data_IF_397724062574
#
_entry.id   IF_397724062574
#
_cell.length_a   1.000
_cell.length_b   1.000
_cell.length_c   1.000
_cell.angle_alpha   90.00
_cell.angle_beta   90.00
_cell.angle_gamma   90.00
#
_symmetry.space_group_name_H-M   'P 1'
#
loop_
_entity.id
_entity.type
_entity.pdbx_description
1 polymer ?
#
# COMPACT_ATOMS: atom_id res chain seq x y z
N UNK A 1 33.64 68.08 -30.68
CA UNK A 1 35.72 68.44 -30.35
C UNK A 1 35.12 67.88 -28.89
N UNK A 2 35.71 66.52 -28.11
CA UNK A 2 37.21 66.28 -27.79
C UNK A 2 37.38 67.12 -26.79
N UNK A 3 38.30 66.68 -25.56
CA UNK A 3 38.47 65.42 -25.23
C UNK A 3 39.03 65.64 -23.47
N UNK A 4 38.97 64.92 -22.59
CA UNK A 4 39.76 64.04 -21.66
C UNK A 4 39.73 64.90 -19.97
N UNK A 5 40.06 64.23 -19.41
CA UNK A 5 40.64 63.69 -17.91
C UNK A 5 40.18 65.05 -16.73
N UNK A 6 39.93 64.18 -15.57
CA UNK A 6 41.21 63.47 -14.70
C UNK A 6 40.48 62.98 -13.86
N UNK A 7 41.70 62.07 -12.95
CA UNK A 7 41.03 61.14 -11.95
C UNK A 7 40.76 61.93 -11.00
N UNK A 8 39.97 61.20 -9.22
CA UNK A 8 40.90 61.63 -7.81
C UNK A 8 39.80 60.13 -7.20
N UNK A 9 40.69 59.41 -6.92
CA UNK A 9 40.73 58.59 -5.50
C UNK A 9 40.15 58.41 -4.53
N UNK A 10 39.02 58.40 -3.59
CA UNK A 10 38.81 58.62 -2.50
C UNK A 10 37.92 57.36 -1.96
N UNK A 11 38.86 55.96 -1.00
CA UNK A 11 37.63 55.58 -0.19
C UNK A 11 37.36 55.98 0.86
N UNK A 12 35.65 55.45 1.28
CA UNK A 12 35.66 55.76 2.01
C UNK A 12 34.71 53.91 2.68
N UNK A 13 34.91 53.89 3.85
CA UNK A 13 34.54 52.47 4.59
C UNK A 13 32.99 52.94 4.50
N UNK A 14 32.12 52.09 4.53
CA UNK A 14 30.79 51.92 5.03
C UNK A 14 30.90 50.18 5.40
N UNK A 15 31.62 50.51 7.18
CA UNK A 15 31.06 49.32 7.40
C UNK A 15 30.03 49.20 7.84
N UNK A 16 28.73 48.72 7.45
CA UNK A 16 27.47 48.12 8.25
C UNK A 16 27.23 47.16 7.91
N UNK A 17 27.16 46.49 9.10
CA UNK A 17 26.45 44.65 9.07
C UNK A 17 26.29 43.66 7.72
N UNK A 18 27.33 42.53 8.45
CA UNK A 18 26.94 41.37 8.21
C UNK A 18 25.93 40.66 9.12
N UNK A 19 25.12 39.81 8.73
CA UNK A 19 24.32 39.25 9.53
C UNK A 19 25.37 37.73 9.45
N UNK A 20 26.08 37.99 10.43
CA UNK A 20 26.66 36.45 10.57
C UNK A 20 24.95 35.91 11.62
N UNK A 21 25.01 34.69 11.21
CA UNK A 21 24.58 33.51 11.72
C UNK A 21 22.51 33.71 11.74
N UNK A 22 22.34 32.96 10.65
CA UNK A 22 21.25 32.21 10.74
C UNK A 22 20.74 30.55 9.70
N UNK A 23 21.94 30.23 9.16
CA UNK A 23 21.52 28.83 8.78
C UNK A 23 20.84 27.47 9.38
N UNK A 24 21.30 27.76 10.21
CA UNK A 24 21.18 26.23 11.07
C UNK A 24 19.90 26.50 11.90
N UNK A 25 19.42 27.77 12.30
CA UNK A 25 17.78 27.68 12.94
C UNK A 25 16.83 27.70 11.87
N UNK A 26 16.84 28.08 10.44
CA UNK A 26 16.38 27.64 9.10
C UNK A 26 16.16 26.47 8.51
N UNK A 27 17.32 26.15 8.96
CA UNK A 27 17.06 24.43 8.31
C UNK A 27 16.70 23.29 9.49
N UNK A 28 16.69 23.43 10.71
CA UNK A 28 16.30 22.61 11.37
C UNK A 28 14.31 23.24 11.77
N UNK A 29 14.12 24.04 11.10
CA UNK A 29 12.84 24.40 11.06
C UNK A 29 11.85 23.87 9.97
N UNK A 30 12.96 23.72 8.97
CA UNK A 30 12.91 23.10 7.71
C UNK A 30 12.20 21.64 7.97
N UNK A 31 13.44 20.60 8.70
CA UNK A 31 13.57 19.60 8.89
C UNK A 31 12.15 19.11 9.81
N UNK A 32 12.01 19.87 11.13
CA UNK A 32 11.01 19.82 11.82
C UNK A 32 9.99 19.86 11.25
N UNK A 33 9.28 20.92 10.52
CA UNK A 33 8.14 20.81 9.27
C UNK A 33 7.78 19.45 8.84
N UNK A 34 9.11 19.10 8.03
CA UNK A 34 9.13 18.13 7.24
C UNK A 34 9.08 16.74 7.94
N UNK A 35 9.61 16.84 8.97
CA UNK A 35 8.94 15.15 10.03
C UNK A 35 7.43 15.40 10.64
N UNK A 36 7.51 16.33 10.37
CA UNK A 36 6.18 16.95 11.23
C UNK A 36 4.92 16.72 10.25
N UNK A 37 4.68 16.79 8.99
CA UNK A 37 4.37 16.34 7.58
C UNK A 37 4.21 14.92 7.22
N UNK A 38 5.28 14.35 7.23
CA UNK A 38 5.62 13.17 6.99
C UNK A 38 4.78 12.67 8.08
N UNK A 39 4.62 12.66 9.54
CA UNK A 39 4.11 12.13 10.58
C UNK A 39 2.34 12.25 9.99
N UNK A 40 2.25 13.54 9.78
CA UNK A 40 0.77 13.53 9.62
C UNK A 40 -0.11 12.70 8.26
N UNK A 41 1.38 12.28 7.26
CA UNK A 41 0.66 11.56 6.13
C UNK A 41 0.34 10.20 7.08
N UNK A 42 1.56 9.84 7.37
CA UNK A 42 1.67 8.68 7.89
C UNK A 42 0.77 8.02 8.98
N UNK A 43 -0.08 8.92 9.80
CA UNK A 43 -1.19 8.69 10.46
C UNK A 43 -2.31 8.86 9.89
N UNK A 44 -2.75 9.26 8.58
CA UNK A 44 -3.73 9.62 7.72
C UNK A 44 -3.92 8.35 6.99
N UNK A 45 -2.88 7.64 6.78
CA UNK A 45 -2.58 6.83 5.81
C UNK A 45 -3.24 5.23 6.58
N UNK A 46 -2.50 5.22 8.54
CA UNK A 46 -2.89 4.12 9.19
C UNK A 46 -4.82 4.14 9.63
N UNK A 47 -4.91 5.82 9.56
CA UNK A 47 -6.48 5.57 9.92
C UNK A 47 -7.04 4.93 8.65
N UNK A 48 -7.12 5.50 7.44
CA UNK A 48 -7.27 5.22 6.21
C UNK A 48 -7.42 3.59 6.13
N UNK A 49 -6.03 3.27 5.90
CA UNK A 49 -6.52 1.73 6.32
C UNK A 49 -7.15 0.41 7.19
N UNK A 50 -7.04 1.41 8.77
CA UNK A 50 -7.85 0.88 9.75
C UNK A 50 -9.17 1.12 9.20
N UNK A 51 -9.67 2.05 8.82
CA UNK A 51 -11.06 2.09 8.22
C UNK A 51 -11.18 0.90 7.14
N UNK A 52 -10.73 0.54 5.92
CA UNK A 52 -10.81 0.03 5.25
C UNK A 52 -10.53 -1.75 5.46
N UNK A 53 -9.73 -2.09 6.39
CA UNK A 53 -9.49 -3.41 7.23
C UNK A 53 -10.70 -3.47 7.99
N UNK A 54 -11.58 -2.45 9.19
CA UNK A 54 -12.59 -2.45 9.34
C UNK A 54 -14.08 -2.88 8.56
N UNK A 55 -14.18 -2.37 8.01
CA UNK A 55 -15.37 -2.93 6.30
C UNK A 55 -15.12 -3.86 6.10
N UNK A 56 -13.83 -4.56 5.62
CA UNK A 56 -13.15 -5.80 4.97
C UNK A 56 -13.16 -7.11 6.41
N UNK A 57 -13.38 -6.84 7.82
CA UNK A 57 -13.93 -7.53 8.24
C UNK A 57 -15.58 -7.97 8.57
N UNK A 58 -16.35 -7.03 8.17
CA UNK A 58 -17.79 -6.95 8.57
C UNK A 58 -18.09 -7.91 7.25
N UNK A 59 -17.56 -7.51 6.10
CA UNK A 59 -17.78 -8.34 4.60
C UNK A 59 -17.01 -9.60 4.45
N UNK A 60 -16.18 -9.98 5.20
CA UNK A 60 -15.98 -11.14 5.47
C UNK A 60 -16.74 -12.22 6.13
N UNK A 61 -17.86 -11.76 6.79
CA UNK A 61 -18.78 -12.14 7.28
C UNK A 61 -20.48 -12.28 6.50
N UNK A 62 -20.26 -11.75 4.65
CA UNK A 62 -21.44 -11.75 4.61
C UNK A 62 -20.57 -13.05 2.44
N UNK A 63 -21.00 -13.46 2.37
CA UNK A 63 -20.99 -14.30 0.66
C UNK A 63 -20.42 -13.06 -0.40
N UNK A 64 -21.51 -12.29 -0.29
CA UNK A 64 -21.53 -11.32 -1.40
C UNK A 64 -20.98 -9.85 -1.40
N UNK A 65 -20.54 -9.42 -0.49
CA UNK A 65 -20.12 -8.38 -0.02
C UNK A 65 -18.29 -8.48 -0.16
N UNK A 66 -17.36 -7.58 -0.89
CA UNK A 66 -15.79 -7.77 -1.13
C UNK A 66 -15.48 -5.87 -0.89
N UNK A 67 -13.91 -5.71 -0.47
CA UNK A 67 -12.88 -6.64 -0.35
C UNK A 67 -13.36 -7.72 1.21
N UNK A 68 -12.53 -8.57 1.28
CA UNK A 68 -12.81 -9.25 2.85
C UNK A 68 -11.77 -9.67 3.54
N UNK A 69 -11.62 -9.30 4.51
CA UNK A 69 -10.22 -9.35 5.77
C UNK A 69 -10.14 -10.88 6.55
N UNK A 70 -9.01 -11.17 5.56
CA UNK A 70 -8.55 -13.05 6.11
C UNK A 70 -7.41 -12.45 7.39
N UNK A 71 -7.75 -12.86 8.91
CA UNK A 71 -7.53 -12.56 10.02
C UNK A 71 -7.24 -14.05 9.90
N UNK A 72 -5.66 -14.04 10.48
CA UNK A 72 -4.71 -15.37 10.91
C UNK A 72 -5.24 -14.97 11.90
N UNK A 73 -5.87 -16.43 12.49
CA UNK A 73 -5.47 -17.12 13.87
C UNK A 73 -4.18 -17.74 14.38
N UNK A 74 -3.20 -17.40 15.48
CA UNK A 74 -2.42 -17.99 15.72
C UNK A 74 -2.14 -19.35 15.80
N UNK A 75 -1.14 -19.57 14.90
CA UNK A 75 -0.46 -20.99 13.98
C UNK A 75 -0.33 -20.74 12.08
N UNK A 76 -0.19 -22.02 11.86
CA UNK A 76 -0.19 -22.36 10.37
C UNK A 76 -1.59 -22.63 10.34
N UNK A 77 -2.21 -21.46 9.32
CA UNK A 77 -3.82 -21.44 9.18
C UNK A 77 -4.21 -21.80 8.04
N UNK A 78 -5.06 -22.83 7.77
CA UNK A 78 -6.13 -22.95 6.22
C UNK A 78 -7.18 -22.06 6.57
N UNK A 79 -7.79 -20.94 5.89
CA UNK A 79 -8.63 -20.17 5.70
C UNK A 79 -9.75 -20.86 4.86
N UNK A 80 -10.65 -21.53 4.94
CA UNK A 80 -11.48 -22.03 4.30
C UNK A 80 -13.07 -21.03 4.36
N UNK A 81 -13.41 -20.97 3.21
CA UNK A 81 -14.63 -19.91 2.78
C UNK A 81 -15.84 -20.83 1.86
N UNK A 82 -16.68 -21.10 2.21
CA UNK A 82 -17.70 -21.69 1.34
C UNK A 82 -18.63 -20.89 0.54
N UNK A 83 -19.43 -21.12 -0.64
CA UNK A 83 -20.14 -20.72 -0.68
C UNK A 83 -20.41 -18.93 -1.10
N UNK A 84 -18.93 -18.79 -1.18
CA UNK A 84 -18.75 -17.02 -1.50
C UNK A 84 -19.43 -16.92 -3.44
N UNK A 85 -19.82 -15.35 -3.22
CA UNK A 85 -20.36 -14.79 -4.10
C UNK A 85 -19.50 -13.61 -4.41
N UNK A 86 -19.19 -14.06 -6.13
CA UNK A 86 -18.73 -12.88 -6.87
C UNK A 86 -19.90 -11.88 -7.49
N UNK A 87 -20.01 -11.16 -7.05
CA UNK A 87 -21.21 -10.15 -7.25
C UNK A 87 -20.72 -9.14 -8.34
N UNK A 88 -19.23 -8.90 -8.53
CA UNK A 88 -18.96 -8.14 -9.29
C UNK A 88 -17.85 -9.30 -10.51
N UNK A 89 -16.51 -8.14 -10.96
CA UNK A 89 -15.96 -9.13 -12.06
C UNK A 89 -15.00 -9.64 -11.10
N UNK A 90 -14.44 -9.30 -9.65
CA UNK A 90 -13.13 -9.76 -8.78
C UNK A 90 -14.22 -9.82 -7.49
N UNK A 91 -13.28 -10.24 -6.63
CA UNK A 91 -13.05 -10.28 -4.92
C UNK A 91 -11.97 -9.72 -4.42
N UNK A 92 -11.44 -9.17 -3.83
CA UNK A 92 -9.99 -9.05 -3.22
C UNK A 92 -10.44 -9.23 -1.86
N UNK A 93 -9.09 -10.20 -0.98
CA UNK A 93 -8.98 -10.54 -0.02
C UNK A 93 -7.52 -10.25 0.50
N UNK A 94 -7.66 -8.93 1.73
CA UNK A 94 -6.37 -8.43 2.30
C UNK A 94 -6.00 -9.79 3.24
N UNK A 95 -5.01 -9.44 3.85
CA UNK A 95 -3.93 -10.66 4.44
C UNK A 95 -2.87 -9.63 5.41
N UNK A 96 -2.01 -10.22 6.08
CA UNK A 96 -1.30 -9.50 6.79
C UNK A 96 0.02 -10.87 7.41
N UNK A 97 0.35 -11.59 6.53
CA UNK A 97 1.61 -12.51 6.82
C UNK A 97 2.53 -11.84 7.24
N UNK A 98 3.00 -12.94 8.20
CA UNK A 98 4.88 -12.77 8.40
C UNK A 98 5.82 -13.19 7.24
N UNK A 99 6.84 -12.36 7.53
CA UNK A 99 8.44 -12.45 6.54
C UNK A 99 8.49 -13.93 6.83
N UNK A 100 8.98 -14.60 5.61
CA UNK A 100 8.98 -15.86 5.29
C UNK A 100 7.78 -17.04 5.17
N UNK A 101 6.65 -16.30 5.57
CA UNK A 101 5.67 -17.59 5.42
C UNK A 101 5.35 -17.58 3.94
N UNK A 102 4.70 -18.67 4.00
CA UNK A 102 4.13 -19.38 2.47
C UNK A 102 2.65 -19.20 2.40
N UNK A 103 2.45 -18.24 1.13
CA UNK A 103 0.72 -18.24 0.74
C UNK A 103 0.31 -18.93 -0.20
N UNK A 104 -0.92 -20.19 -0.12
CA UNK A 104 -1.24 -21.12 -0.80
C UNK A 104 -2.88 -20.56 -1.07
N UNK A 105 -3.33 -20.54 -2.35
CA UNK A 105 -4.50 -20.41 -2.52
C UNK A 105 -5.41 -21.63 -3.75
N UNK A 106 -6.35 -21.83 -3.22
CA UNK A 106 -7.12 -22.74 -4.05
C UNK A 106 -8.74 -22.51 -4.23
N UNK A 107 -9.20 -22.52 -5.39
CA UNK A 107 -10.41 -22.37 -5.97
C UNK A 107 -11.17 -23.45 -6.71
N UNK A 108 -12.57 -23.58 -6.06
CA UNK A 108 -12.93 -24.81 -6.88
C UNK A 108 -13.67 -24.61 -8.32
N UNK A 109 -13.23 -23.47 -9.26
CA UNK A 109 -13.86 -23.12 -10.16
C UNK A 109 -12.76 -22.71 -11.35
N UNK A 110 -12.92 -23.17 -12.27
CA UNK A 110 -11.82 -22.31 -13.30
C UNK A 110 -12.03 -21.24 -14.22
N UNK A 111 -12.84 -21.23 -13.98
CA UNK A 111 -13.45 -19.84 -14.66
C UNK A 111 -12.74 -18.22 -13.49
N UNK A 112 -12.19 -18.79 -12.75
CA UNK A 112 -11.56 -17.56 -11.26
C UNK A 112 -9.96 -17.99 -11.45
N UNK A 113 -9.39 -16.84 -11.53
CA UNK A 113 -7.85 -16.64 -11.63
C UNK A 113 -7.44 -16.40 -10.33
N UNK A 114 -6.47 -16.95 -9.21
CA UNK A 114 -6.41 -16.16 -8.27
C UNK A 114 -4.31 -15.53 -8.52
N UNK A 115 -4.42 -13.97 -8.02
CA UNK A 115 -3.45 -13.49 -7.76
C UNK A 115 -3.36 -12.54 -6.90
N UNK A 116 -2.26 -12.40 -6.90
CA UNK A 116 -1.59 -11.73 -5.47
C UNK A 116 -1.61 -10.81 -6.34
N UNK A 117 -1.92 -9.16 -5.85
CA UNK A 117 -1.55 -8.22 -6.67
C UNK A 117 -1.23 -6.99 -5.91
N UNK A 118 -0.80 -7.24 -5.03
CA UNK A 118 0.29 -6.38 -3.60
C UNK A 118 0.94 -7.59 -2.84
N UNK A 119 2.33 -7.07 -2.15
CA UNK A 119 3.16 -6.12 -2.65
C UNK A 119 3.43 -6.18 -4.45
N UNK A 120 3.49 -7.46 -4.74
CA UNK A 120 3.89 -8.12 -6.04
C UNK A 120 3.62 -8.50 -6.99
N UNK A 121 3.06 -9.21 -8.26
CA UNK A 121 2.59 -10.05 -8.61
C UNK A 121 2.54 -11.48 -9.37
N UNK A 122 1.88 -11.89 -8.41
CA UNK A 122 2.40 -13.60 -8.33
C UNK A 122 0.61 -14.54 -8.80
N UNK A 123 0.90 -15.53 -9.86
CA UNK A 123 0.17 -16.28 -9.97
C UNK A 123 0.12 -17.04 -9.23
N UNK A 124 -1.26 -17.75 -8.54
CA UNK A 124 -1.51 -19.04 -7.61
C UNK A 124 -1.43 -20.24 -8.41
N UNK A 125 -1.65 -19.92 -9.60
CA UNK A 125 -1.46 -21.20 -10.93
C UNK A 125 -0.34 -21.48 -10.86
N UNK A 126 1.07 -20.99 -10.48
CA UNK A 126 2.50 -21.26 -10.89
C UNK A 126 2.82 -22.02 -9.41
N UNK A 127 2.04 -21.90 -8.06
CA UNK A 127 2.00 -22.51 -6.97
C UNK A 127 2.62 -21.28 -6.07
N UNK A 128 2.56 -21.67 -5.06
CA UNK A 128 2.92 -20.60 -3.36
C UNK A 128 3.38 -19.60 -3.69
N UNK A 129 3.43 -18.55 -2.81
CA UNK A 129 3.86 -17.53 -2.65
C UNK A 129 4.71 -17.50 -1.49
N UNK A 130 5.73 -17.00 -1.57
CA UNK A 130 6.90 -16.92 -0.58
C UNK A 130 6.97 -15.32 -0.06
N UNK A 131 6.04 -14.83 1.05
CA UNK A 131 6.27 -13.51 1.09
C UNK A 131 7.75 -12.65 1.65
N UNK A 132 8.04 -11.70 1.51
CA UNK A 132 9.08 -10.82 1.60
C UNK A 132 8.62 -9.99 2.22
N UNK A 133 7.94 -9.09 2.44
CA UNK A 133 7.06 -8.33 3.90
C UNK A 133 6.86 -8.48 4.69
N UNK A 134 6.29 -7.65 5.90
CA UNK A 134 5.42 -7.69 6.91
C UNK A 134 4.34 -6.89 6.59
N UNK A 135 4.34 -6.60 5.51
CA UNK A 135 3.07 -5.53 4.90
C UNK A 135 1.93 -6.06 4.64
N UNK A 136 0.64 -5.67 4.27
CA UNK A 136 -0.42 -5.81 3.40
C UNK A 136 -0.57 -6.30 2.26
N UNK A 137 -0.88 -7.72 2.24
CA UNK A 137 -1.10 -8.14 0.88
C UNK A 137 -2.32 -8.31 0.35
N UNK A 138 -2.52 -8.35 -0.71
CA UNK A 138 -4.27 -8.61 -1.74
C UNK A 138 -4.24 -9.75 -2.30
N UNK A 139 -4.76 -10.51 -2.25
CA UNK A 139 -5.30 -12.00 -3.15
C UNK A 139 -6.47 -11.28 -4.06
N UNK A 140 -6.40 -11.26 -5.52
CA UNK A 140 -7.59 -11.03 -5.77
C UNK A 140 -7.99 -12.01 -6.25
N UNK A 141 -9.55 -12.84 -6.67
CA UNK A 141 -9.71 -13.63 -7.23
C UNK A 141 -10.77 -12.95 -8.22
N UNK A 142 -10.06 -13.16 -9.49
CA UNK A 142 -10.66 -12.30 -10.66
C UNK A 142 -11.95 -13.28 -11.90
N UNK A 143 -12.58 -13.25 -12.23
CA UNK A 143 -13.60 -14.01 -13.56
C UNK A 143 -12.78 -14.08 -14.20
N UNK A 144 -12.40 -14.96 -15.30
CA UNK A 144 -11.30 -15.24 -16.27
C UNK A 144 -12.11 -16.25 -17.35
N UNK A 145 -13.19 -16.38 -17.28
CA UNK A 145 -14.11 -17.34 -18.25
C UNK A 145 -14.11 -16.46 -19.58
N UNK A 146 -14.54 -17.54 -20.49
CA UNK A 146 -14.45 -17.49 -22.00
C UNK A 146 -15.76 -16.67 -22.67
N UNK A 147 -16.83 -16.09 -21.44
CA UNK A 147 -17.97 -15.87 -21.65
C UNK A 147 -18.01 -14.85 -20.10
N UNK A 148 -19.50 -14.23 -20.73
CA UNK A 148 -19.62 -13.22 -19.82
C UNK A 148 -20.09 -13.97 -18.93
N UNK A 149 -19.61 -12.80 -17.22
CA UNK A 149 -19.23 -13.58 -15.94
C UNK A 149 -20.93 -13.62 -15.50
N UNK A 150 -21.33 -14.82 -14.84
CA UNK A 150 -22.84 -14.53 -14.78
C UNK A 150 -23.13 -13.40 -13.14
N UNK A 151 -24.37 -13.62 -12.83
CA UNK A 151 -24.92 -12.58 -12.16
C UNK A 151 -24.38 -12.94 -10.82
N UNK A 152 -24.67 -13.86 -10.36
CA UNK A 152 -23.99 -14.77 -8.80
C UNK A 152 -22.97 -15.96 -9.42
N UNK A 153 -21.68 -15.44 -9.88
CA UNK A 153 -20.93 -16.80 -9.56
C UNK A 153 -20.53 -17.48 -8.02
N UNK A 154 -21.21 -18.22 -8.01
CA UNK A 154 -20.77 -18.94 -6.38
C UNK A 154 -19.57 -19.97 -6.48
N UNK A 155 -18.45 -19.70 -5.53
CA UNK A 155 -17.29 -20.52 -5.15
C UNK A 155 -17.07 -20.80 -4.03
N UNK A 156 -15.92 -21.63 -4.05
CA UNK A 156 -15.16 -22.17 -2.50
C UNK A 156 -13.82 -21.36 -2.84
N UNK A 157 -12.79 -21.12 -1.81
CA UNK A 157 -11.97 -20.91 -1.90
C UNK A 157 -11.21 -21.04 -0.28
N UNK A 158 -10.04 -21.61 -0.59
CA UNK A 158 -9.20 -21.77 0.87
C UNK A 158 -7.85 -20.91 0.21
N UNK A 159 -7.49 -20.03 1.29
CA UNK A 159 -6.28 -19.86 1.61
C UNK A 159 -5.55 -20.15 2.22
N UNK A 160 -4.19 -20.66 2.61
CA UNK A 160 -3.48 -21.45 3.21
C UNK A 160 -1.87 -20.62 3.49
N UNK A 161 -1.90 -20.46 4.94
CA UNK A 161 -0.81 -19.63 5.28
C UNK A 161 -0.12 -20.69 6.09
N UNK A 162 1.04 -20.95 5.90
CA UNK A 162 2.13 -22.09 5.94
C UNK A 162 3.86 -21.37 7.06
N UNK A 163 4.40 -22.08 7.69
CA UNK A 163 5.75 -21.65 8.45
C UNK A 163 6.79 -22.24 7.06
#
# INVERSE_FOLDING_TARGET
>A
MALFSSAFFVFLFISACSPESSSENSLLIIEQSAANLDRKLQNAEDIEENIINSYARLAAKRSDVCPKLIQEALGSQVIERTSEVMVNKHCDYFLYPREGQRISVSVNDSQIEALLIVPALHNFANGDYKVDSYDKHVIRLNYNGATYKPKNLVYDVAVTVSS
#
